data_IF_796012574923
#
_entry.id   IF_796012574923
#
_cell.length_a   1.000
_cell.length_b   1.000
_cell.length_c   1.000
_cell.angle_alpha   90.00
_cell.angle_beta   90.00
_cell.angle_gamma   90.00
#
_symmetry.space_group_name_H-M   'P 1'
#
loop_
_entity.id
_entity.type
_entity.pdbx_description
1 polymer ?
#
# COMPACT_ATOMS: atom_id res chain seq x y z
N UNK A 1 -20.09 -89.55 14.46
CA UNK A 1 -20.87 -88.29 14.62
C UNK A 1 -20.04 -87.45 15.61
N UNK A 2 -19.54 -86.09 14.91
CA UNK A 2 -18.54 -85.28 16.09
C UNK A 2 -19.30 -83.89 15.13
N UNK A 3 -19.71 -83.13 15.45
CA UNK A 3 -20.21 -81.56 15.40
C UNK A 3 -18.99 -80.93 15.31
N UNK A 4 -18.18 -79.74 14.60
CA UNK A 4 -17.68 -78.87 14.40
C UNK A 4 -18.48 -77.71 14.68
N UNK A 5 -18.81 -76.55 14.91
CA UNK A 5 -18.97 -75.64 15.58
C UNK A 5 -18.55 -74.44 14.86
N UNK A 6 -18.97 -73.86 13.64
CA UNK A 6 -18.59 -72.74 13.04
C UNK A 6 -19.26 -71.71 13.82
N UNK A 7 -18.66 -71.00 15.03
CA UNK A 7 -18.72 -69.48 15.30
C UNK A 7 -18.85 -68.49 14.06
N UNK A 8 -19.48 -67.96 12.86
CA UNK A 8 -19.52 -66.94 12.09
C UNK A 8 -18.87 -65.82 12.55
N UNK A 9 -17.57 -65.78 12.47
CA UNK A 9 -17.25 -64.37 12.47
C UNK A 9 -17.70 -63.86 11.09
N UNK A 10 -18.98 -62.98 11.01
CA UNK A 10 -19.36 -61.75 9.68
C UNK A 10 -18.01 -60.69 9.23
N UNK A 11 -17.36 -61.38 8.59
CA UNK A 11 -16.34 -60.45 8.00
C UNK A 11 -17.21 -59.72 7.34
N UNK A 12 -17.65 -58.42 7.84
CA UNK A 12 -18.26 -57.06 6.93
C UNK A 12 -17.07 -57.00 5.88
N UNK A 13 -18.06 -57.12 4.73
CA UNK A 13 -16.74 -57.52 3.63
C UNK A 13 -16.54 -56.35 2.54
N UNK A 14 -15.51 -55.59 3.21
CA UNK A 14 -14.94 -55.11 2.54
C UNK A 14 -13.22 -55.26 3.02
N UNK A 15 -12.52 -55.80 1.96
CA UNK A 15 -10.54 -56.20 1.90
C UNK A 15 -10.26 -54.83 2.46
N UNK A 16 -9.01 -55.21 3.39
CA UNK A 16 -8.30 -54.04 3.87
C UNK A 16 -8.14 -53.25 3.04
N UNK A 17 -7.91 -53.39 1.69
CA UNK A 17 -7.27 -52.46 0.88
C UNK A 17 -8.33 -51.63 0.40
N UNK A 18 -9.48 -51.69 0.19
CA UNK A 18 -10.51 -50.75 -0.08
C UNK A 18 -10.91 -49.54 1.40
N UNK A 19 -10.43 -50.17 2.46
CA UNK A 19 -10.50 -49.18 3.32
C UNK A 19 -9.25 -48.25 3.40
N UNK A 20 -8.59 -48.91 3.09
CA UNK A 20 -7.20 -47.88 2.92
C UNK A 20 -7.21 -46.87 1.82
N UNK A 21 -7.75 -47.32 0.43
CA UNK A 21 -7.78 -46.86 -0.54
C UNK A 21 -9.00 -45.36 -0.53
N UNK A 22 -10.17 -45.60 0.38
CA UNK A 22 -11.23 -44.54 1.07
C UNK A 22 -10.47 -43.58 1.93
N UNK A 23 -9.74 -44.26 3.05
CA UNK A 23 -9.03 -42.83 3.42
C UNK A 23 -8.01 -42.31 2.96
N UNK A 24 -7.42 -42.96 1.86
CA UNK A 24 -6.35 -42.23 0.87
C UNK A 24 -7.27 -40.81 0.24
N UNK A 25 -8.51 -41.57 -0.46
CA UNK A 25 -9.11 -40.03 -1.09
C UNK A 25 -9.65 -39.13 -0.03
N UNK A 26 -10.03 -39.51 1.10
CA UNK A 26 -10.52 -38.64 2.06
C UNK A 26 -9.53 -37.19 1.92
N UNK A 27 -8.41 -38.04 2.33
CA UNK A 27 -7.28 -37.01 2.47
C UNK A 27 -6.69 -36.31 1.15
N UNK A 28 -7.10 -36.81 0.79
CA UNK A 28 -6.89 -36.23 -0.78
C UNK A 28 -7.52 -35.12 -1.48
N UNK A 29 -8.86 -35.05 -0.30
CA UNK A 29 -10.00 -33.80 -0.50
C UNK A 29 -9.75 -32.54 -0.16
N UNK A 30 -8.47 -31.99 0.36
CA UNK A 30 -7.74 -31.23 0.75
C UNK A 30 -6.50 -30.62 -0.43
N UNK A 31 -7.30 -30.03 -1.64
CA UNK A 31 -5.94 -29.57 -2.66
C UNK A 31 -4.79 -28.56 -1.72
N UNK A 32 -3.77 -29.47 -1.10
CA UNK A 32 -2.53 -28.57 -1.18
C UNK A 32 -2.30 -27.44 -2.08
N UNK A 33 -2.74 -26.54 -1.99
CA UNK A 33 -2.11 -25.45 -3.13
C UNK A 33 -0.82 -25.75 -3.15
N UNK A 34 -0.73 -25.98 -4.47
CA UNK A 34 0.38 -26.02 -5.36
C UNK A 34 1.26 -25.12 -4.91
N UNK A 35 2.28 -25.47 -4.74
CA UNK A 35 3.73 -24.67 -4.12
C UNK A 35 4.06 -23.12 -5.01
N UNK A 36 3.88 -23.05 -6.39
CA UNK A 36 3.12 -21.97 -7.33
C UNK A 36 2.64 -21.01 -6.97
N UNK A 37 0.93 -21.59 -6.84
CA UNK A 37 0.26 -20.69 -5.93
C UNK A 37 0.71 -19.56 -4.88
N UNK A 38 1.27 -20.56 -3.82
CA UNK A 38 1.74 -20.05 -2.52
C UNK A 38 2.80 -18.63 -2.77
N UNK A 39 3.47 -19.10 -3.69
CA UNK A 39 4.70 -18.22 -4.43
C UNK A 39 4.02 -16.64 -4.99
N UNK A 40 3.38 -17.30 -6.30
CA UNK A 40 1.77 -16.11 -6.97
C UNK A 40 1.65 -14.87 -5.38
N UNK A 41 0.73 -15.67 -4.72
CA UNK A 41 0.19 -15.11 -3.47
C UNK A 41 1.06 -14.47 -3.45
N UNK A 42 2.11 -14.61 -2.83
CA UNK A 42 3.33 -14.09 -2.09
C UNK A 42 3.23 -12.78 -3.15
N UNK A 43 4.29 -12.85 -3.84
CA UNK A 43 4.61 -11.77 -4.88
C UNK A 43 3.37 -10.97 -4.97
N UNK A 44 1.96 -11.18 -5.46
CA UNK A 44 1.17 -10.23 -5.72
C UNK A 44 0.94 -9.34 -4.47
N UNK A 45 0.98 -9.85 -3.24
CA UNK A 45 1.09 -8.75 -1.67
C UNK A 45 1.98 -8.22 -1.92
N UNK A 46 3.27 -8.31 -2.42
CA UNK A 46 4.45 -7.55 -2.43
C UNK A 46 4.02 -6.80 -3.53
N UNK A 47 3.95 -7.01 -4.67
CA UNK A 47 3.75 -5.91 -6.01
C UNK A 47 2.64 -4.94 -5.73
N UNK A 48 1.36 -5.25 -4.73
CA UNK A 48 0.10 -4.39 -4.06
C UNK A 48 0.72 -3.15 -3.06
N UNK A 49 2.06 -3.95 -2.33
CA UNK A 49 2.70 -2.71 -1.43
C UNK A 49 3.88 -1.77 -2.01
N UNK A 50 4.60 -2.65 -2.85
CA UNK A 50 5.09 -1.42 -3.65
C UNK A 50 4.49 -0.36 -4.20
N UNK A 51 3.14 -0.65 -5.08
CA UNK A 51 2.53 0.13 -5.85
C UNK A 51 1.49 1.08 -4.87
N UNK A 52 1.31 0.76 -3.83
CA UNK A 52 0.91 1.72 -2.95
C UNK A 52 1.70 3.03 -2.01
N UNK A 53 2.94 2.47 -1.88
CA UNK A 53 4.04 3.74 -1.93
C UNK A 53 4.43 4.27 -2.45
N UNK A 54 4.51 3.36 -3.71
CA UNK A 54 4.80 4.59 -4.85
C UNK A 54 3.64 5.51 -5.45
N UNK A 55 2.70 4.84 -4.95
CA UNK A 55 1.19 5.73 -5.20
C UNK A 55 1.34 6.97 -4.31
N UNK A 56 1.71 6.75 -2.59
CA UNK A 56 1.91 8.08 -1.46
C UNK A 56 2.95 8.44 -2.13
N UNK A 57 4.75 8.08 -2.62
CA UNK A 57 5.20 8.84 -3.32
C UNK A 57 5.21 9.77 -4.21
N UNK A 58 4.14 9.97 -5.01
CA UNK A 58 3.21 10.90 -6.42
C UNK A 58 3.15 11.56 -5.46
N UNK A 59 1.88 11.52 -4.89
CA UNK A 59 1.12 12.33 -3.90
C UNK A 59 2.01 13.38 -3.16
N UNK A 60 2.66 12.78 -2.03
CA UNK A 60 3.84 13.85 -1.83
C UNK A 60 4.60 14.58 -2.65
N UNK A 61 4.86 13.79 -4.03
CA UNK A 61 5.91 14.74 -4.92
C UNK A 61 4.80 16.17 -5.45
N UNK A 62 3.58 15.60 -5.88
CA UNK A 62 2.60 16.33 -6.01
C UNK A 62 2.52 17.73 -4.99
N UNK A 63 2.36 17.48 -4.11
CA UNK A 63 1.85 18.42 -3.03
C UNK A 63 3.26 19.19 -2.97
N UNK A 64 4.46 18.58 -2.51
CA UNK A 64 5.68 19.54 -3.02
C UNK A 64 5.98 20.82 -3.58
N UNK A 65 5.73 20.28 -5.42
CA UNK A 65 5.52 20.79 -6.60
C UNK A 65 4.06 21.88 -6.28
N UNK A 66 3.30 21.93 -5.90
CA UNK A 66 2.29 22.90 -5.64
C UNK A 66 2.64 23.60 -4.92
N UNK A 67 3.46 23.20 -3.48
CA UNK A 67 3.98 24.46 -2.94
C UNK A 67 5.02 25.04 -3.22
N UNK A 68 5.94 24.86 -3.88
CA UNK A 68 7.49 24.82 -4.47
C UNK A 68 6.62 26.17 -5.41
N UNK A 69 5.81 25.93 -6.60
CA UNK A 69 5.04 26.81 -7.37
C UNK A 69 4.31 27.72 -6.69
N UNK A 70 3.54 27.70 -5.70
CA UNK A 70 3.37 28.82 -5.13
C UNK A 70 4.07 29.57 -4.35
N UNK A 71 5.37 29.57 -3.46
CA UNK A 71 6.48 30.08 -3.46
C UNK A 71 7.38 30.93 -4.74
N UNK A 72 7.63 30.16 -5.26
CA UNK A 72 7.52 30.97 -6.68
C UNK A 72 6.86 32.65 -7.25
N UNK A 73 5.67 32.23 -7.09
CA UNK A 73 4.87 33.34 -6.98
C UNK A 73 4.62 34.39 -6.65
N UNK A 74 5.17 34.38 -5.25
CA UNK A 74 5.58 35.94 -4.36
C UNK A 74 6.47 36.37 -4.50
N UNK A 75 7.14 36.58 -5.83
CA UNK A 75 8.16 37.93 -6.10
C UNK A 75 7.78 39.17 -6.53
N UNK A 76 6.17 38.76 -6.83
CA UNK A 76 5.51 40.06 -7.45
C UNK A 76 4.32 40.56 -6.70
N UNK A 77 4.91 40.93 -5.27
CA UNK A 77 4.13 41.64 -4.26
C UNK A 77 4.53 43.17 -5.26
N UNK A 78 3.75 43.37 -5.97
CA UNK A 78 3.70 44.58 -7.09
C UNK A 78 2.68 45.53 -5.75
N UNK A 79 2.88 45.65 -4.69
CA UNK A 79 2.35 46.25 -3.84
C UNK A 79 2.99 46.94 -3.10
N UNK A 80 3.74 47.31 -2.95
CA UNK A 80 4.79 48.21 -1.79
C UNK A 80 5.24 49.61 -2.24
N UNK A 81 4.83 50.38 -3.06
CA UNK A 81 5.31 52.13 -2.34
C UNK A 81 5.90 52.71 -4.04
N UNK A 82 6.00 53.45 -4.91
CA UNK A 82 6.12 54.37 -5.23
C UNK A 82 7.46 54.62 -4.58
N UNK A 83 8.41 54.87 -5.11
CA UNK A 83 9.30 55.90 -4.18
C UNK A 83 9.14 57.38 -4.40
N UNK A 84 8.11 57.63 -3.51
CA UNK A 84 7.99 59.21 -3.75
C UNK A 84 9.16 59.40 -3.01
N UNK A 85 10.16 60.03 -4.38
CA UNK A 85 11.22 60.63 -3.66
C UNK A 85 10.14 62.15 -2.84
N UNK A 86 10.78 62.49 -1.63
CA UNK A 86 10.34 63.49 -0.82
C UNK A 86 10.55 64.59 -1.39
N UNK A 87 9.86 65.92 -2.14
CA UNK A 87 10.14 66.67 -2.41
C UNK A 87 10.78 67.84 -1.07
N UNK A 88 12.30 68.42 -1.52
CA UNK A 88 12.99 68.51 -0.35
C UNK A 88 12.26 70.25 -0.12
N UNK A 89 12.15 69.65 1.31
CA UNK A 89 11.64 71.31 1.69
C UNK A 89 12.41 72.11 1.80
N UNK A 90 13.03 73.15 1.62
CA UNK A 90 14.03 74.66 1.24
C UNK A 90 13.21 75.42 2.57
N UNK A 91 14.47 75.57 3.15
CA UNK A 91 14.13 76.40 4.42
C UNK A 91 14.57 78.01 3.92
N UNK A 92 13.72 78.50 3.68
CA UNK A 92 14.33 80.25 3.46
C UNK A 92 15.11 80.65 4.72
N UNK A 93 16.07 81.10 4.62
CA UNK A 93 16.96 81.78 5.68
C UNK A 93 16.94 83.13 5.33
N UNK A 94 15.83 83.87 6.34
CA UNK A 94 16.30 85.51 6.39
C UNK A 94 17.16 85.85 6.49
N UNK A 95 18.30 86.56 6.14
CA UNK A 95 19.05 87.33 7.02
C UNK A 95 19.01 88.85 6.91
N UNK A 96 18.22 88.86 7.75
CA UNK A 96 17.81 90.54 8.58
C UNK A 96 19.21 90.98 8.86
N UNK A 97 19.83 91.70 8.23
CA UNK A 97 20.26 93.35 8.67
C UNK A 97 20.80 93.01 9.73
N UNK A 98 22.30 93.07 10.34
CA UNK A 98 23.09 94.05 10.97
C UNK A 98 24.38 94.31 10.53
#
# INVERSE_FOLDING_TARGET
>A
FGKSNSNGLKNNAEPIYAQVNKKKTEQAASPEEPIYTQVAKKVNARIDRLNKIASTINGKIDQLNRTASANKGVGDSSGAGRSASPEPIYATIDFDEA
#
